data_IF_212089243607
#
_entry.id   IF_212089243607
#
_cell.length_a   1.000
_cell.length_b   1.000
_cell.length_c   1.000
_cell.angle_alpha   90.00
_cell.angle_beta   90.00
_cell.angle_gamma   90.00
#
_symmetry.space_group_name_H-M   'P 1'
#
loop_
_entity.id
_entity.type
_entity.pdbx_description
1 polymer ?
#
# COMPACT_ATOMS: atom_id res chain seq x y z
N UNK A 1 7.81 2.19 9.71
CA UNK A 1 6.67 2.61 10.04
C UNK A 1 5.02 2.09 9.91
N UNK A 2 4.79 2.36 10.48
CA UNK A 2 3.04 1.96 10.20
C UNK A 2 2.43 2.94 10.47
N UNK A 3 1.09 3.41 9.76
CA UNK A 3 0.06 4.57 9.89
C UNK A 3 -1.45 4.50 9.69
N UNK A 4 -1.94 4.16 10.77
CA UNK A 4 -3.89 3.88 10.41
C UNK A 4 -4.60 5.24 10.50
N UNK A 5 -5.39 4.94 9.21
CA UNK A 5 -6.14 5.93 8.65
C UNK A 5 -7.51 5.35 9.11
N UNK A 6 -8.37 5.66 10.29
CA UNK A 6 -9.72 5.22 10.67
C UNK A 6 -10.28 6.16 10.53
N UNK A 7 -11.70 6.11 10.35
CA UNK A 7 -12.79 7.03 10.01
C UNK A 7 -13.90 6.71 9.31
N UNK A 8 -15.39 6.78 9.77
CA UNK A 8 -16.21 5.72 9.46
C UNK A 8 -16.48 6.03 7.40
N UNK A 9 -17.16 5.22 7.28
CA UNK A 9 -17.46 4.93 5.79
C UNK A 9 -17.95 6.22 5.08
N UNK A 10 -17.21 6.88 3.71
CA UNK A 10 -17.84 8.08 3.18
C UNK A 10 -16.87 9.18 3.59
N UNK A 11 -16.25 8.91 4.74
CA UNK A 11 -15.47 10.48 5.68
C UNK A 11 -14.51 10.85 4.52
N UNK A 12 -13.83 10.09 3.31
CA UNK A 12 -12.82 10.47 2.71
C UNK A 12 -11.53 10.03 2.54
N UNK A 13 -11.42 8.67 3.66
CA UNK A 13 -10.22 7.84 3.81
C UNK A 13 -9.15 7.80 2.82
N UNK A 14 -10.17 6.91 1.59
CA UNK A 14 -9.60 6.56 0.57
C UNK A 14 -9.31 7.71 -0.16
N UNK A 15 -9.47 8.89 -0.40
CA UNK A 15 -9.31 10.09 -0.85
C UNK A 15 -7.87 10.35 -0.12
N UNK A 16 -7.78 10.36 1.11
CA UNK A 16 -6.35 10.92 1.63
C UNK A 16 -5.83 9.95 1.43
N UNK A 17 -5.72 8.10 1.53
CA UNK A 17 -4.92 7.59 0.74
C UNK A 17 -4.15 7.77 -0.50
N UNK A 18 -5.20 8.17 -1.57
CA UNK A 18 -4.69 8.37 -2.97
C UNK A 18 -3.53 10.10 -2.75
N UNK A 19 -3.83 10.75 -2.20
CA UNK A 19 -3.08 12.16 -2.19
C UNK A 19 -2.02 11.15 -1.45
N UNK A 20 -1.86 11.01 -0.53
CA UNK A 20 -0.07 9.99 0.01
C UNK A 20 0.16 9.18 -0.90
N UNK A 21 -0.46 8.55 -1.96
CA UNK A 21 0.19 7.26 -3.27
C UNK A 21 1.09 8.45 -3.96
N UNK A 22 0.67 9.69 -4.17
CA UNK A 22 0.70 10.08 -5.40
C UNK A 22 2.28 11.18 -4.38
N UNK A 23 2.68 11.06 -3.48
CA UNK A 23 3.56 12.31 -2.60
C UNK A 23 4.57 10.94 -2.23
N UNK A 24 4.36 9.60 -2.09
CA UNK A 24 5.30 8.52 -1.99
C UNK A 24 5.78 8.39 -3.72
N UNK A 25 4.80 8.17 -4.52
CA UNK A 25 5.18 8.22 -5.76
C UNK A 25 6.00 9.47 -6.16
N UNK A 26 5.99 10.95 -6.14
CA UNK A 26 6.71 11.69 -6.62
C UNK A 26 8.42 11.93 -5.22
N UNK A 27 8.09 11.57 -4.91
CA UNK A 27 9.51 11.45 -3.43
C UNK A 27 10.02 9.78 -4.27
N UNK A 28 9.83 9.13 -5.10
CA UNK A 28 10.25 8.12 -5.91
C UNK A 28 10.34 6.58 -5.02
N UNK A 29 8.67 6.74 -4.82
CA UNK A 29 8.91 5.72 -3.73
C UNK A 29 8.61 4.15 -4.91
N UNK A 30 8.57 3.40 -4.44
CA UNK A 30 7.64 2.13 -5.19
C UNK A 30 6.41 2.10 -4.69
N UNK A 31 5.26 1.73 -4.99
CA UNK A 31 4.26 1.96 -4.35
C UNK A 31 3.34 0.71 -4.51
N UNK A 32 2.72 -0.03 -3.75
CA UNK A 32 1.94 -0.97 -3.50
C UNK A 32 0.63 -0.87 -3.21
N UNK A 33 -0.69 -1.53 -3.68
CA UNK A 33 -2.05 -1.29 -2.90
C UNK A 33 -3.03 -2.25 -3.68
N UNK A 34 -3.78 -2.75 -2.40
CA UNK A 34 -5.10 -3.24 -2.55
C UNK A 34 -6.24 -2.72 -2.57
N UNK A 35 -6.15 -1.20 -3.25
CA UNK A 35 -7.68 -0.54 -3.09
C UNK A 35 -8.58 -0.53 -4.33
N UNK A 36 -9.10 -1.23 -4.30
CA UNK A 36 -10.48 -1.32 -5.28
C UNK A 36 -10.18 -0.36 -6.24
N UNK A 37 -10.07 -0.60 -7.79
CA UNK A 37 -10.75 0.62 -8.72
C UNK A 37 -9.53 1.55 -8.87
N UNK A 38 -8.33 1.60 -7.79
CA UNK A 38 -7.31 2.11 -7.90
C UNK A 38 -6.66 2.16 -9.32
N UNK A 39 -6.84 3.49 -10.12
CA UNK A 39 -5.86 3.77 -11.69
C UNK A 39 -4.75 4.53 -11.86
N UNK A 40 -4.13 4.46 -10.68
CA UNK A 40 -2.70 5.48 -10.63
C UNK A 40 -1.60 4.75 -11.38
N UNK A 41 -1.10 5.69 -12.62
CA UNK A 41 0.15 4.95 -13.17
C UNK A 41 1.13 4.68 -12.32
N UNK A 42 1.97 3.80 -12.03
CA UNK A 42 3.12 3.19 -11.33
C UNK A 42 2.64 2.78 -9.77
N UNK A 43 1.86 2.74 -9.50
CA UNK A 43 0.98 1.85 -8.07
C UNK A 43 1.08 0.25 -8.90
N UNK A 44 2.11 -0.69 -8.17
CA UNK A 44 1.75 -2.02 -8.14
C UNK A 44 0.41 -2.44 -7.56
N UNK A 45 -0.18 -2.93 -8.33
CA UNK A 45 -1.66 -3.47 -7.29
C UNK A 45 -0.93 -5.14 -6.77
N UNK A 46 -2.04 -5.24 -5.58
CA UNK A 46 -1.50 -6.64 -4.66
C UNK A 46 -2.43 -7.09 -4.19
N UNK A 47 -3.10 -8.14 -3.90
CA UNK A 47 -3.94 -8.99 -3.54
C UNK A 47 -4.24 -8.62 -1.95
N UNK A 48 -5.76 -8.45 -1.44
CA UNK A 48 -5.98 -8.62 -0.03
C UNK A 48 -5.07 -10.36 0.27
N UNK A 49 -5.10 -11.19 0.06
CA UNK A 49 -4.53 -12.13 0.74
C UNK A 49 -2.97 -12.06 0.41
N UNK A 50 -2.73 -11.25 -0.25
CA UNK A 50 -0.71 -11.77 -0.05
C UNK A 50 -0.55 -10.69 1.06
N UNK A 51 1.00 -11.28 1.36
CA UNK A 51 1.67 -10.98 2.88
C UNK A 51 2.24 -9.67 2.39
N UNK A 52 1.64 -8.34 2.77
CA UNK A 52 2.09 -7.49 2.37
C UNK A 52 3.58 -7.01 3.03
N UNK A 53 3.67 -7.31 4.33
CA UNK A 53 5.11 -7.78 5.10
C UNK A 53 6.32 -8.43 4.41
N UNK A 54 6.04 -9.13 3.26
CA UNK A 54 7.43 -9.48 2.30
C UNK A 54 7.05 -8.93 0.95
N UNK A 55 7.12 -8.04 1.18
CA UNK A 55 7.29 -7.29 -0.55
C UNK A 55 8.66 -7.07 -0.98
N UNK A 56 8.90 -7.25 -0.35
CA UNK A 56 10.89 -7.41 -0.74
C UNK A 56 11.01 -8.54 -1.53
N UNK A 57 10.15 -9.42 -2.54
CA UNK A 57 10.14 -10.47 -4.25
C UNK A 57 10.46 -9.45 -4.69
N UNK A 58 10.19 -7.82 -5.08
CA UNK A 58 10.52 -7.17 -6.10
C UNK A 58 11.82 -6.37 -5.75
N UNK A 59 12.48 -6.44 -4.84
CA UNK A 59 13.67 -5.33 -4.39
C UNK A 59 14.69 -7.10 -4.20
N UNK A 60 14.75 -8.61 -3.91
CA UNK A 60 15.36 -9.40 -4.41
C UNK A 60 15.56 -9.40 -6.04
N UNK A 61 15.07 -9.50 -7.06
CA UNK A 61 14.97 -9.53 -8.47
C UNK A 61 15.81 -8.03 -9.11
N UNK A 62 15.56 -6.66 -8.44
CA UNK A 62 16.26 -5.92 -9.25
C UNK A 62 17.25 -5.70 -8.20
N UNK A 63 18.65 -6.07 -8.14
CA UNK A 63 20.04 -5.17 -7.10
C UNK A 63 19.62 -3.71 -7.38
N UNK A 64 19.33 -2.90 -8.37
CA UNK A 64 19.51 -1.71 -8.35
C UNK A 64 18.58 -0.72 -7.55
N UNK A 65 17.26 -1.83 -7.08
CA UNK A 65 16.17 -1.07 -6.14
C UNK A 65 16.25 -1.48 -4.64
N UNK A 66 17.51 -2.44 -4.23
CA UNK A 66 17.60 -2.66 -3.00
C UNK A 66 17.84 -1.10 -2.15
N UNK A 67 17.97 -0.02 -2.78
CA UNK A 67 18.16 1.34 -1.71
C UNK A 67 16.36 1.91 -1.87
N UNK A 68 15.26 1.69 -2.99
CA UNK A 68 14.31 2.39 -3.17
C UNK A 68 13.67 2.35 -2.02
N UNK A 69 12.91 3.19 -1.52
CA UNK A 69 11.69 3.43 -0.06
C UNK A 69 10.65 2.59 -0.96
N UNK A 70 10.29 2.18 0.16
CA UNK A 70 8.53 0.79 -0.26
C UNK A 70 7.52 1.85 0.48
N UNK A 71 6.39 1.83 -0.49
CA UNK A 71 5.10 2.13 0.57
C UNK A 71 3.68 1.09 0.40
N UNK A 72 3.25 0.86 0.93
CA UNK A 72 2.27 -0.26 1.24
C UNK A 72 0.93 0.86 1.58
N UNK A 73 -0.10 0.34 0.45
CA UNK A 73 -1.50 1.14 0.60
C UNK A 73 -2.24 0.05 1.21
N UNK A 74 -3.06 -0.15 2.16
CA UNK A 74 -3.56 -1.31 2.65
C UNK A 74 -5.11 -0.78 2.87
N UNK A 75 -6.32 -1.35 2.24
CA UNK A 75 -7.83 -0.75 2.47
C UNK A 75 -8.25 -2.20 2.95
N UNK A 76 -9.53 -1.11 3.81
CA UNK A 76 -10.36 -2.84 4.18
C UNK A 76 -9.17 -3.53 5.36
N UNK A 77 -8.26 -2.97 6.13
CA UNK A 77 -6.97 -3.73 7.06
C UNK A 77 -7.50 -4.95 8.06
N UNK A 78 -9.31 -4.49 8.40
CA UNK A 78 -9.52 -4.92 8.95
C UNK A 78 -9.96 -6.51 8.91
N UNK A 79 -10.56 -6.93 7.83
CA UNK A 79 -10.48 -8.24 6.99
C UNK A 79 -9.14 -8.76 6.81
N UNK A 80 -7.87 -8.75 6.90
CA UNK A 80 -7.11 -9.08 7.02
C UNK A 80 -6.64 -9.84 7.96
N UNK A 81 -5.92 -11.17 7.52
CA UNK A 81 -5.79 -12.06 9.01
C UNK A 81 -4.85 -11.61 9.95
N UNK A 82 -3.85 -11.18 9.76
CA UNK A 82 -2.89 -9.96 10.28
C UNK A 82 -3.56 -9.33 11.80
N UNK A 83 -4.92 -8.85 10.98
CA UNK A 83 -5.46 -7.41 12.11
C UNK A 83 -6.74 -8.07 12.55
N UNK A 84 -7.45 -9.42 12.12
CA UNK A 84 -8.50 -9.69 12.48
C UNK A 84 -8.35 -10.39 14.23
N UNK A 85 -9.42 -9.49 15.12
CA UNK A 85 -8.94 -10.45 16.23
C UNK A 85 -9.59 -11.75 15.81
N UNK A 86 -8.82 -12.47 17.15
CA UNK A 86 -9.29 -13.94 16.83
C UNK A 86 -10.50 -14.32 17.91
#
# INVERSE_FOLDING_TARGET
MLTLISATPGSGKTLKAVELIYECLNNGYVVYSNILGLKVPGVIQISSQEDWRDLDHFRRQNIEMLKTPIAVFYDEAHEHPAFAEK
#
